data_IF_993946207061
#
_entry.id   IF_993946207061
#
_cell.length_a   1.000
_cell.length_b   1.000
_cell.length_c   1.000
_cell.angle_alpha   90.00
_cell.angle_beta   90.00
_cell.angle_gamma   90.00
#
_symmetry.space_group_name_H-M   'P 1'
#
loop_
_entity.id
_entity.type
_entity.pdbx_description
1 polymer ?
#
# COMPACT_ATOMS: atom_id res chain seq x y z
N UNK A 1 -27.04 -26.08 -43.81
CA UNK A 1 -27.01 -25.84 -42.32
C UNK A 1 -26.12 -24.43 -42.00
N UNK A 2 -26.35 -24.19 -41.23
CA UNK A 2 -26.01 -22.40 -40.16
C UNK A 2 -26.76 -21.95 -39.46
N UNK A 3 -26.23 -22.10 -38.43
CA UNK A 3 -27.47 -22.04 -37.46
C UNK A 3 -26.48 -20.48 -36.71
N UNK A 4 -27.09 -19.22 -37.01
CA UNK A 4 -26.87 -18.26 -35.61
C UNK A 4 -26.72 -17.91 -34.54
N UNK A 5 -26.12 -18.15 -34.06
CA UNK A 5 -25.79 -18.11 -32.07
C UNK A 5 -25.95 -16.60 -31.84
N UNK A 6 -26.81 -15.81 -31.10
CA UNK A 6 -26.57 -14.64 -30.58
C UNK A 6 -25.65 -14.57 -29.33
N UNK A 7 -24.83 -13.80 -29.46
CA UNK A 7 -23.71 -13.10 -28.90
C UNK A 7 -24.74 -12.49 -27.49
N UNK A 8 -24.55 -13.29 -26.32
CA UNK A 8 -25.05 -12.49 -25.32
C UNK A 8 -23.88 -11.90 -24.33
N UNK A 9 -23.51 -10.84 -24.78
CA UNK A 9 -22.08 -9.87 -23.82
C UNK A 9 -23.48 -9.37 -22.49
N UNK A 10 -22.79 -10.51 -21.84
CA UNK A 10 -23.22 -9.43 -20.27
C UNK A 10 -21.80 -8.77 -19.60
N UNK A 11 -22.16 -7.01 -19.80
CA UNK A 11 -21.17 -6.35 -18.98
C UNK A 11 -21.81 -6.15 -18.15
N UNK A 12 -21.23 -6.93 -16.90
CA UNK A 12 -21.54 -6.73 -15.37
C UNK A 12 -20.38 -5.24 -15.17
N UNK A 13 -21.19 -4.12 -14.61
CA UNK A 13 -20.99 -3.04 -13.78
C UNK A 13 -19.78 -3.01 -13.32
N UNK A 14 -18.71 -2.40 -13.63
CA UNK A 14 -17.43 -2.34 -12.93
C UNK A 14 -17.58 -1.91 -11.85
N UNK A 15 -17.22 -2.45 -10.71
CA UNK A 15 -17.02 -1.95 -9.25
C UNK A 15 -15.22 -0.89 -9.74
N UNK A 16 -15.57 0.04 -9.47
CA UNK A 16 -14.01 0.89 -9.62
C UNK A 16 -13.34 -0.34 -8.26
N UNK A 17 -12.43 -0.73 -8.78
CA UNK A 17 -11.32 -1.55 -8.33
C UNK A 17 -10.50 -0.55 -7.82
N UNK A 18 -10.23 -0.44 -6.75
CA UNK A 18 -9.82 0.43 -5.58
C UNK A 18 -8.07 0.57 -6.34
N UNK A 19 -7.68 1.69 -6.35
CA UNK A 19 -5.92 1.26 -6.85
C UNK A 19 -5.09 0.32 -5.91
N UNK A 20 -4.58 -0.25 -6.83
CA UNK A 20 -4.04 -2.21 -6.27
C UNK A 20 -2.41 -1.33 -5.97
N UNK A 21 -1.87 -0.86 -5.08
CA UNK A 21 -0.56 -0.60 -4.70
C UNK A 21 -0.24 -1.80 -4.02
N UNK A 22 1.71 -2.35 -5.15
CA UNK A 22 2.02 -2.97 -3.72
C UNK A 22 3.41 -2.66 -2.68
N UNK A 23 3.49 -3.49 -2.40
CA UNK A 23 4.13 -3.05 -1.15
C UNK A 23 5.66 -2.07 -1.12
N UNK A 24 6.55 -2.53 -2.73
CA UNK A 24 7.02 -1.94 -3.36
C UNK A 24 6.79 -0.54 -3.50
N UNK A 25 5.34 0.02 -4.15
CA UNK A 25 5.00 1.23 -4.73
C UNK A 25 4.42 2.10 -3.68
N UNK A 26 4.50 1.47 -1.91
CA UNK A 26 4.17 2.26 -1.25
C UNK A 26 5.49 2.55 -0.37
N UNK A 27 6.33 1.32 -0.80
CA UNK A 27 8.27 1.60 0.25
C UNK A 27 8.90 2.76 -0.61
N UNK A 28 8.42 2.99 -2.37
CA UNK A 28 8.82 4.31 -2.88
C UNK A 28 8.46 5.51 -2.31
N UNK A 29 7.19 5.36 -1.87
CA UNK A 29 6.55 6.58 -1.79
C UNK A 29 6.56 7.31 -0.20
N UNK A 30 6.75 6.01 0.42
CA UNK A 30 7.24 6.55 1.82
C UNK A 30 8.82 6.79 1.93
N UNK A 31 10.10 6.58 1.04
CA UNK A 31 10.91 7.07 0.77
C UNK A 31 11.20 8.32 0.28
N UNK A 32 10.27 8.82 -0.49
CA UNK A 32 9.98 9.89 -0.94
C UNK A 32 9.31 11.10 -0.40
N UNK A 33 8.77 10.81 0.58
CA UNK A 33 7.58 11.56 1.96
C UNK A 33 8.99 11.74 3.20
N UNK A 34 9.68 10.59 3.51
CA UNK A 34 11.20 10.99 3.93
C UNK A 34 11.72 11.96 3.53
N UNK A 35 12.14 11.83 2.29
CA UNK A 35 13.68 12.91 1.49
C UNK A 35 12.57 14.15 1.61
N UNK A 36 11.81 14.13 1.47
CA UNK A 36 10.52 15.80 1.62
C UNK A 36 10.58 15.95 3.27
N UNK A 37 10.88 15.43 4.26
CA UNK A 37 10.87 15.65 5.49
C UNK A 37 9.37 15.73 6.61
N UNK A 38 8.35 14.48 4.62
CA UNK A 38 7.00 14.06 5.50
C UNK A 38 6.58 12.45 5.97
N UNK A 39 7.29 12.90 7.48
CA UNK A 39 7.56 11.85 8.42
C UNK A 39 6.09 11.23 8.87
N UNK A 40 4.99 12.03 8.83
CA UNK A 40 3.17 11.66 9.39
C UNK A 40 2.99 10.73 7.90
N UNK A 41 3.57 11.20 7.17
CA UNK A 41 2.85 10.55 5.47
C UNK A 41 3.58 9.68 5.22
N UNK A 42 5.23 9.58 5.24
CA UNK A 42 6.13 8.09 5.57
C UNK A 42 5.44 7.44 6.09
N UNK A 43 4.55 7.21 7.15
CA UNK A 43 4.50 6.77 8.58
C UNK A 43 2.58 5.54 8.39
N UNK A 44 2.41 6.28 7.15
CA UNK A 44 0.68 6.14 6.64
C UNK A 44 1.66 5.23 5.46
N UNK A 45 2.31 5.51 4.78
CA UNK A 45 2.98 4.54 3.47
C UNK A 45 3.08 2.83 4.03
N UNK A 46 3.79 2.90 5.52
CA UNK A 46 4.83 2.04 5.31
C UNK A 46 3.73 1.44 6.35
N UNK A 47 2.28 1.69 7.79
CA UNK A 47 1.76 1.30 7.81
C UNK A 47 0.77 0.79 7.07
N UNK A 48 0.36 1.05 5.55
CA UNK A 48 -0.46 0.87 4.82
C UNK A 48 1.02 -0.55 3.80
N UNK A 49 1.93 -1.00 3.89
CA UNK A 49 2.54 -1.89 3.36
C UNK A 49 2.53 -3.33 4.19
N UNK A 50 2.67 -3.22 5.65
CA UNK A 50 2.26 -3.74 6.88
C UNK A 50 1.09 -4.27 6.61
N UNK A 51 0.27 -3.40 6.16
CA UNK A 51 -1.12 -4.00 6.16
C UNK A 51 -1.05 -4.86 5.27
N UNK A 52 -0.33 -5.08 4.10
CA UNK A 52 -0.37 -5.69 2.61
C UNK A 52 0.52 -7.39 2.87
N UNK A 53 1.91 -6.95 3.85
CA UNK A 53 2.62 -8.12 4.01
C UNK A 53 3.54 -7.87 5.82
N UNK A 54 2.23 -8.36 6.44
CA UNK A 54 2.76 -7.86 8.23
C UNK A 54 4.53 -8.05 8.38
N UNK A 55 4.74 -8.99 7.49
CA UNK A 55 6.21 -9.61 8.11
C UNK A 55 7.58 -9.09 7.18
N UNK A 56 7.07 -8.08 6.32
CA UNK A 56 8.00 -7.65 5.34
C UNK A 56 8.79 -6.97 6.18
N UNK A 57 9.89 -7.37 6.16
CA UNK A 57 11.35 -6.85 6.76
C UNK A 57 11.66 -5.52 5.86
N UNK A 58 11.57 -4.94 4.87
CA UNK A 58 12.04 -3.88 4.81
C UNK A 58 11.14 -2.51 5.41
N UNK A 59 9.70 -2.88 5.43
CA UNK A 59 8.60 -2.39 5.66
C UNK A 59 8.71 -1.55 6.98
N UNK A 60 9.47 -3.07 8.18
CA UNK A 60 9.29 -2.95 9.39
C UNK A 60 10.44 -2.18 9.91
N UNK A 61 11.69 -1.97 9.05
CA UNK A 61 12.98 -1.30 9.38
C UNK A 61 12.55 0.08 9.17
N UNK A 62 11.89 0.33 7.78
CA UNK A 62 11.41 1.62 7.37
C UNK A 62 10.68 2.47 8.53
N UNK A 63 9.37 1.41 8.98
CA UNK A 63 8.49 1.60 9.80
C UNK A 63 9.18 2.36 11.36
N UNK A 64 10.12 1.40 11.73
CA UNK A 64 10.93 1.65 13.10
C UNK A 64 11.79 2.65 12.86
N UNK A 65 12.63 3.39 12.08
CA UNK A 65 13.38 4.17 11.18
C UNK A 65 12.66 5.56 11.24
N UNK A 66 11.33 5.66 10.99
CA UNK A 66 10.59 6.90 10.54
C UNK A 66 9.91 6.68 12.09
N UNK A 67 9.15 5.90 12.84
CA UNK A 67 9.09 6.27 14.42
C UNK A 67 9.85 6.85 15.37
N UNK A 68 11.04 6.69 14.88
CA UNK A 68 12.24 7.54 15.86
C UNK A 68 12.10 8.59 15.52
N UNK A 69 12.01 9.40 14.01
CA UNK A 69 12.16 10.62 13.82
C UNK A 69 10.65 11.56 14.46
N UNK A 70 9.87 10.16 14.60
CA UNK A 70 8.64 11.10 14.99
C UNK A 70 8.50 10.75 16.49
N UNK A 71 9.75 10.66 17.04
CA UNK A 71 9.40 10.63 18.80
C UNK A 71 8.45 9.40 19.15
N UNK A 72 7.68 8.67 18.29
CA UNK A 72 6.63 7.38 18.48
C UNK A 72 7.36 5.88 19.31
N UNK A 73 8.38 6.73 20.62
CA UNK A 73 8.91 5.36 20.86
C UNK A 73 7.94 5.09 22.08
N UNK A 74 6.91 5.53 22.51
CA UNK A 74 5.84 4.80 23.78
C UNK A 74 4.77 3.36 22.68
N UNK A 75 4.73 3.54 21.36
CA UNK A 75 4.29 2.57 20.55
C UNK A 75 4.77 1.49 20.35
N UNK A 76 6.54 1.91 20.06
CA UNK A 76 7.23 1.08 19.73
C UNK A 76 7.47 -0.35 20.98
N UNK A 77 6.89 -0.52 22.01
CA UNK A 77 7.37 -1.24 23.21
C UNK A 77 5.95 -2.38 22.90
N UNK A 78 5.41 -2.76 22.61
CA UNK A 78 4.33 -3.25 22.69
C UNK A 78 4.25 -4.78 21.36
#
# INVERSE_FOLDING_TARGET
>A
MGKFQRSKVTTRPGAASAPTYTVNDLLAQANHAVDSFEFELAHQFVGRALSLEPTNLVALEAAGSIEVELEMFNEAKE
#
